data_IF_893112849669
#
_entry.id   IF_893112849669
#
_cell.length_a   1.000
_cell.length_b   1.000
_cell.length_c   1.000
_cell.angle_alpha   90.00
_cell.angle_beta   90.00
_cell.angle_gamma   90.00
#
_symmetry.space_group_name_H-M   'P 1'
#
loop_
_entity.id
_entity.type
_entity.pdbx_description
1 polymer ?
#
# COMPACT_ATOMS: atom_id res chain seq x y z
N UNK A 1 12.10 -22.52 18.49
CA UNK A 1 11.57 -21.10 18.01
C UNK A 1 10.56 -20.16 18.49
N UNK A 2 9.65 -20.54 19.56
CA UNK A 2 8.84 -20.23 20.42
C UNK A 2 9.10 -19.00 21.13
N UNK A 3 10.11 -18.75 21.79
CA UNK A 3 10.70 -18.26 22.86
C UNK A 3 10.95 -16.55 22.18
N UNK A 4 11.70 -16.52 21.59
CA UNK A 4 11.61 -15.46 20.72
C UNK A 4 10.43 -13.92 20.25
N UNK A 5 9.32 -14.95 19.85
CA UNK A 5 7.99 -14.07 19.33
C UNK A 5 7.39 -13.65 20.69
N UNK A 6 7.38 -14.13 21.60
CA UNK A 6 6.76 -13.72 22.81
C UNK A 6 7.56 -12.36 23.46
N UNK A 7 8.73 -12.60 23.33
CA UNK A 7 9.61 -11.41 23.73
C UNK A 7 9.53 -10.25 23.14
N UNK A 8 9.15 -10.50 21.57
CA UNK A 8 8.98 -9.09 21.04
C UNK A 8 7.91 -8.84 21.23
N UNK A 9 6.50 -9.37 21.36
CA UNK A 9 5.46 -8.83 21.87
C UNK A 9 5.40 -8.21 22.74
N UNK A 10 6.35 -8.54 23.82
CA UNK A 10 6.07 -7.76 25.21
C UNK A 10 7.03 -6.58 25.08
N UNK A 11 7.92 -6.86 24.02
CA UNK A 11 8.60 -5.17 24.47
C UNK A 11 7.77 -4.61 23.35
N UNK A 12 6.89 -4.97 22.50
CA UNK A 12 5.77 -3.38 21.83
C UNK A 12 4.43 -3.16 22.84
N UNK A 13 4.67 -4.07 23.59
CA UNK A 13 3.48 -3.85 24.42
C UNK A 13 3.87 -3.08 25.60
N UNK A 14 5.06 -2.61 26.03
CA UNK A 14 5.40 -1.80 27.20
C UNK A 14 6.26 -0.49 26.81
N UNK A 15 5.94 -0.57 24.95
CA UNK A 15 6.60 1.35 24.38
C UNK A 15 4.98 1.80 24.42
N UNK A 16 4.19 1.28 24.56
CA UNK A 16 2.64 1.76 24.56
C UNK A 16 1.86 2.46 25.74
N UNK A 17 2.96 2.90 27.03
CA UNK A 17 2.35 3.45 28.47
C UNK A 17 2.60 4.35 28.66
N UNK A 18 4.00 5.01 28.27
CA UNK A 18 4.46 6.15 29.16
C UNK A 18 4.23 7.21 28.42
N UNK A 19 3.16 7.81 28.59
CA UNK A 19 2.42 9.44 27.98
C UNK A 19 1.30 10.06 28.94
N UNK A 20 0.94 10.05 30.03
CA UNK A 20 0.04 11.04 30.81
C UNK A 20 0.67 11.34 32.04
N UNK A 21 2.11 12.10 32.70
CA UNK A 21 1.92 13.01 33.84
C UNK A 21 1.22 13.68 33.92
N UNK A 22 -0.03 13.52 34.77
CA UNK A 22 -0.72 14.94 35.50
C UNK A 22 -0.04 15.71 36.08
N UNK A 23 -0.23 17.13 35.81
CA UNK A 23 0.01 18.28 37.16
C UNK A 23 -0.77 18.25 37.56
N UNK A 24 -0.90 17.87 38.80
CA UNK A 24 -1.81 18.74 39.78
C UNK A 24 -1.32 19.46 40.73
N UNK A 25 -1.59 20.36 40.68
CA UNK A 25 -1.12 21.66 41.29
C UNK A 25 -1.81 21.64 43.11
N UNK A 26 -1.51 21.26 43.98
CA UNK A 26 -2.52 21.23 45.01
C UNK A 26 -1.93 21.90 46.11
N UNK A 27 -2.41 23.51 46.20
CA UNK A 27 -2.41 24.53 47.51
C UNK A 27 -1.72 25.36 47.34
N UNK A 28 -2.42 26.75 47.49
CA UNK A 28 -2.35 27.91 47.67
C UNK A 28 -2.76 29.23 47.25
N UNK A 29 -3.61 29.37 48.71
CA UNK A 29 -4.74 30.14 48.99
C UNK A 29 -3.30 31.97 48.83
N UNK A 30 -3.61 32.34 48.07
CA UNK A 30 -2.36 33.82 48.31
C UNK A 30 -3.49 34.90 48.11
N UNK A 31 -3.53 36.09 48.53
CA UNK A 31 -4.73 36.81 48.92
C UNK A 31 -5.12 37.39 47.24
N UNK A 32 -6.45 37.61 47.35
CA UNK A 32 -6.96 38.74 46.30
C UNK A 32 -6.71 40.12 45.89
N UNK A 33 -5.48 39.67 44.70
CA UNK A 33 -4.71 41.38 44.07
C UNK A 33 -5.96 41.25 43.08
N UNK A 34 -6.49 43.08 43.39
CA UNK A 34 -7.35 43.44 42.76
C UNK A 34 -6.83 43.82 41.09
N UNK A 35 -7.64 43.36 40.25
CA UNK A 35 -7.32 43.42 38.23
C UNK A 35 -6.70 44.84 38.73
N UNK A 36 -5.89 44.79 37.48
CA UNK A 36 -5.05 46.18 37.21
C UNK A 36 -6.36 46.91 36.04
N UNK A 37 -6.36 47.74 35.94
CA UNK A 37 -6.74 48.91 35.05
C UNK A 37 -7.08 48.16 33.62
N UNK A 38 -8.05 47.98 32.90
CA UNK A 38 -7.72 47.56 31.53
C UNK A 38 -6.81 48.61 30.53
N UNK A 39 -6.15 47.87 30.51
CA UNK A 39 -4.93 48.30 29.62
C UNK A 39 -5.52 48.40 27.85
N UNK A 40 -5.77 50.19 27.95
CA UNK A 40 -6.34 50.33 26.64
C UNK A 40 -5.79 49.57 25.54
N UNK A 41 -6.30 48.94 24.71
CA UNK A 41 -6.00 48.29 23.29
C UNK A 41 -5.31 49.24 22.53
N UNK A 42 -3.83 49.08 22.18
CA UNK A 42 -3.67 49.98 21.16
C UNK A 42 -4.45 49.61 20.17
N UNK A 43 -5.34 50.88 19.77
CA UNK A 43 -5.46 51.10 18.40
C UNK A 43 -5.13 50.37 17.29
N UNK A 44 -5.79 49.91 16.74
CA UNK A 44 -5.61 48.88 15.48
C UNK A 44 -4.63 50.39 14.37
N UNK A 45 -3.41 50.19 14.28
CA UNK A 45 -2.33 51.14 13.98
C UNK A 45 -2.68 51.46 11.98
N UNK A 46 -3.10 50.30 11.52
CA UNK A 46 -3.54 49.60 9.67
C UNK A 46 -4.82 49.18 9.62
N UNK A 47 -5.37 50.02 9.28
CA UNK A 47 -6.61 49.29 8.94
C UNK A 47 -6.53 49.01 7.22
N UNK A 48 -6.29 47.98 7.27
CA UNK A 48 -6.09 47.05 5.84
C UNK A 48 -7.27 47.77 4.80
N UNK A 49 -7.52 48.60 3.68
CA UNK A 49 -7.89 48.84 3.39
C UNK A 49 -7.88 47.73 1.65
N UNK A 50 -7.65 46.61 1.77
CA UNK A 50 -7.44 45.06 1.23
C UNK A 50 -8.98 44.50 1.45
N UNK A 51 -9.78 44.57 -0.24
CA UNK A 51 -11.25 43.83 -0.84
C UNK A 51 -10.37 42.31 -0.54
N UNK A 52 -11.36 41.92 0.74
CA UNK A 52 -11.05 40.36 0.69
C UNK A 52 -11.17 39.62 -0.65
N UNK A 53 -10.54 38.97 -1.08
CA UNK A 53 -9.91 38.07 -2.48
C UNK A 53 -11.29 36.61 -1.68
N UNK A 54 -12.44 36.77 -2.23
CA UNK A 54 -13.01 35.24 -2.00
C UNK A 54 -12.20 34.38 -2.41
N UNK A 55 -11.41 33.79 -1.85
CA UNK A 55 -10.33 32.37 -2.10
C UNK A 55 -11.19 31.25 -2.26
N UNK A 56 -11.51 31.25 -3.26
CA UNK A 56 -12.42 30.17 -3.63
C UNK A 56 -12.09 28.72 -3.32
N UNK A 57 -12.80 28.36 -2.06
CA UNK A 57 -12.09 27.09 -1.76
C UNK A 57 -11.43 26.35 -2.36
N UNK A 58 -10.34 25.56 -2.34
CA UNK A 58 -10.02 25.03 -3.50
C UNK A 58 -10.94 23.63 -3.14
N UNK A 59 -11.54 23.25 -4.38
CA UNK A 59 -12.56 22.23 -5.03
C UNK A 59 -11.70 20.93 -4.43
N UNK A 60 -11.34 20.42 -3.05
CA UNK A 60 -11.27 19.39 -2.95
C UNK A 60 -11.26 18.13 -4.09
N UNK A 61 -10.36 17.71 -5.02
CA UNK A 61 -10.73 16.55 -5.84
C UNK A 61 -10.88 15.73 -5.09
N UNK A 62 -12.13 15.27 -5.75
CA UNK A 62 -12.76 13.78 -4.70
C UNK A 62 -12.26 12.93 -5.78
N UNK A 63 -11.14 12.29 -6.27
CA UNK A 63 -11.07 11.57 -7.28
C UNK A 63 -10.42 9.89 -6.19
N UNK A 64 -11.42 9.84 -5.50
CA UNK A 64 -11.41 8.45 -5.08
C UNK A 64 -11.54 6.71 -5.47
N UNK A 65 -11.13 6.84 -6.45
CA UNK A 65 -11.29 5.59 -6.99
C UNK A 65 -10.15 5.96 -8.52
N UNK A 66 -9.55 4.96 -8.43
CA UNK A 66 -8.56 4.36 -9.19
C UNK A 66 -8.84 3.40 -9.94
N UNK A 67 -8.42 3.55 -10.92
CA UNK A 67 -8.31 1.78 -12.34
C UNK A 67 -7.29 1.93 -13.22
N UNK A 68 -6.84 0.76 -13.43
CA UNK A 68 -5.97 0.46 -14.09
C UNK A 68 -5.18 -0.78 -14.72
N UNK A 69 -4.68 -0.86 -15.54
CA UNK A 69 -3.82 -2.33 -15.83
C UNK A 69 -1.91 -2.43 -15.57
N UNK A 70 -1.85 -3.27 -15.89
CA UNK A 70 -0.22 -3.70 -15.33
C UNK A 70 0.25 -4.45 -16.17
N UNK A 71 1.60 -4.95 -16.59
CA UNK A 71 2.11 -6.14 -17.05
C UNK A 71 3.66 -5.65 -16.20
N UNK A 72 4.33 -6.91 -15.84
CA UNK A 72 5.57 -7.74 -15.21
C UNK A 72 6.10 -8.66 -15.56
N UNK A 73 6.40 -9.43 -14.43
CA UNK A 73 6.96 -10.75 -14.49
C UNK A 73 6.70 -11.42 -13.28
N UNK A 74 5.96 -12.56 -13.15
CA UNK A 74 6.14 -13.12 -12.07
C UNK A 74 6.79 -14.56 -11.76
N UNK A 75 7.37 -14.82 -10.86
CA UNK A 75 8.44 -15.73 -10.98
C UNK A 75 7.38 -17.35 -9.71
N UNK A 76 6.91 -17.79 -10.46
CA UNK A 76 6.01 -18.89 -9.69
C UNK A 76 7.15 -20.32 -9.05
N UNK A 77 6.78 -20.11 -7.88
CA UNK A 77 8.00 -21.13 -7.34
C UNK A 77 7.97 -22.69 -8.32
N UNK A 78 9.24 -23.02 -8.33
CA UNK A 78 9.38 -24.56 -9.08
C UNK A 78 8.90 -24.74 -10.59
N UNK A 79 8.05 -23.51 -10.80
CA UNK A 79 7.92 -23.36 -12.34
C UNK A 79 8.49 -22.31 -13.21
N UNK A 80 9.71 -21.64 -12.54
CA UNK A 80 10.18 -20.09 -13.26
C UNK A 80 9.10 -18.84 -13.45
N UNK A 81 9.97 -17.61 -14.27
CA UNK A 81 9.53 -16.63 -14.63
C UNK A 81 8.68 -16.46 -15.58
N UNK A 82 7.84 -15.61 -15.59
CA UNK A 82 6.67 -15.50 -16.91
C UNK A 82 6.11 -14.60 -16.53
N UNK A 83 5.78 -13.66 -17.89
CA UNK A 83 4.59 -12.22 -17.91
C UNK A 83 2.98 -12.42 -17.32
N UNK A 84 3.45 -11.39 -16.46
CA UNK A 84 2.38 -11.30 -16.05
C UNK A 84 1.63 -10.56 -16.25
N UNK A 85 0.59 -10.07 -16.85
CA UNK A 85 -0.64 -9.01 -16.66
C UNK A 85 -1.84 -8.82 -15.86
N UNK A 86 -2.41 -7.97 -16.04
CA UNK A 86 -3.58 -7.93 -15.21
C UNK A 86 -4.31 -6.20 -14.94
N UNK A 87 -5.80 -5.86 -14.39
CA UNK A 87 -6.03 -4.83 -13.74
C UNK A 87 -6.00 -4.68 -12.65
N UNK A 88 -6.07 -3.19 -11.80
CA UNK A 88 -6.88 -3.36 -10.40
C UNK A 88 -7.74 -1.72 -10.83
N UNK A 89 -8.63 -2.32 -9.37
CA UNK A 89 -9.82 -0.94 -9.05
C UNK A 89 -9.30 -0.89 -7.84
N UNK A 90 -8.81 0.25 -7.46
CA UNK A 90 -9.12 1.04 -5.80
C UNK A 90 -9.63 2.17 -5.38
N UNK A 91 -9.92 1.68 -4.26
CA UNK A 91 -10.75 2.98 -3.54
C UNK A 91 -10.10 3.55 -2.38
N UNK A 92 -9.54 4.74 -2.11
CA UNK A 92 -9.26 5.87 -2.16
C UNK A 92 -9.95 6.17 -0.09
N UNK A 93 -10.10 5.58 0.62
CA UNK A 93 -10.69 5.85 2.26
C UNK A 93 -10.60 6.96 2.68
N UNK A 94 -9.06 7.38 2.48
CA UNK A 94 -7.67 8.39 3.40
C UNK A 94 -6.89 8.83 1.95
N UNK A 95 -6.15 9.81 2.40
CA UNK A 95 -4.80 10.30 1.52
C UNK A 95 -3.76 9.20 1.85
N UNK A 96 -3.78 8.70 2.91
CA UNK A 96 -2.82 7.17 3.72
C UNK A 96 -3.39 6.35 3.20
N UNK A 97 -4.58 5.68 3.05
CA UNK A 97 -5.06 4.44 3.63
C UNK A 97 -6.39 4.07 1.66
N UNK A 98 -6.17 3.10 1.01
CA UNK A 98 -6.88 2.42 0.44
C UNK A 98 -7.34 0.58 0.08
N UNK A 99 -8.30 0.60 -0.33
CA UNK A 99 -8.75 -0.61 -0.63
C UNK A 99 -8.47 -1.09 -2.32
N UNK A 100 -7.93 -2.14 -2.19
CA UNK A 100 -7.30 -2.81 -3.53
C UNK A 100 -7.73 -3.80 -4.14
N UNK A 101 -8.60 -3.91 -4.86
CA UNK A 101 -9.27 -5.49 -6.13
C UNK A 101 -8.22 -5.37 -7.12
N UNK A 102 -7.69 -6.62 -7.17
CA UNK A 102 -6.48 -6.95 -8.45
C UNK A 102 -7.16 -8.39 -8.80
N UNK A 103 -7.28 -8.17 -10.40
CA UNK A 103 -6.58 -9.67 -11.25
C UNK A 103 -5.84 -9.72 -11.82
N UNK A 104 -4.93 -10.78 -11.73
CA UNK A 104 -3.46 -11.20 -12.69
C UNK A 104 -3.57 -12.49 -13.65
N UNK A 105 -3.17 -12.05 -14.10
CA UNK A 105 -3.00 -13.55 -15.38
C UNK A 105 -1.57 -13.87 -15.57
N UNK A 106 -0.48 -15.18 -15.23
CA UNK A 106 0.50 -15.85 -16.22
C UNK A 106 0.18 -16.87 -16.52
N UNK A 107 1.19 -17.24 -17.82
CA UNK A 107 1.21 -18.70 -17.87
C UNK A 107 2.96 -19.00 -17.37
N UNK A 108 2.53 -20.13 -16.41
CA UNK A 108 3.80 -20.83 -15.88
C UNK A 108 4.66 -21.67 -16.92
N UNK A 109 5.72 -21.60 -16.88
CA UNK A 109 6.85 -22.55 -17.53
C UNK A 109 7.53 -24.13 -17.23
N UNK A 110 7.63 -24.75 -17.79
CA UNK A 110 7.64 -26.16 -17.20
C UNK A 110 8.88 -26.19 -16.25
N UNK A 111 8.77 -26.81 -15.21
CA UNK A 111 9.41 -26.95 -13.99
C UNK A 111 10.75 -27.51 -14.17
N UNK A 112 11.51 -27.66 -13.53
CA UNK A 112 13.07 -28.10 -13.35
C UNK A 112 13.00 -29.77 -13.74
N UNK A 113 12.18 -30.32 -13.09
CA UNK A 113 11.85 -32.04 -13.01
C UNK A 113 11.53 -32.15 -14.42
N UNK A 114 10.51 -31.57 -15.38
CA UNK A 114 9.81 -32.18 -16.84
C UNK A 114 11.32 -31.85 -17.68
N UNK A 115 11.97 -30.60 -17.44
CA UNK A 115 13.33 -30.68 -17.95
C UNK A 115 14.00 -31.12 -18.11
N UNK A 116 14.32 -31.94 -17.12
CA UNK A 116 15.48 -32.98 -16.42
C UNK A 116 15.11 -34.28 -17.16
N UNK A 117 13.95 -34.43 -16.72
CA UNK A 117 13.70 -35.80 -17.10
C UNK A 117 13.08 -36.05 -18.24
N UNK A 118 12.93 -35.41 -19.59
CA UNK A 118 12.87 -35.54 -20.81
C UNK A 118 11.51 -35.97 -20.73
N UNK A 119 10.13 -36.23 -20.24
CA UNK A 119 9.37 -36.94 -20.99
C UNK A 119 8.11 -36.93 -20.23
N UNK A 120 7.84 -36.58 -18.86
CA UNK A 120 6.69 -36.76 -17.93
C UNK A 120 6.08 -35.34 -18.30
N UNK A 121 5.41 -34.72 -19.01
CA UNK A 121 4.62 -33.63 -18.40
C UNK A 121 3.72 -33.69 -17.47
N UNK A 122 3.92 -33.11 -16.27
CA UNK A 122 3.48 -32.67 -14.93
C UNK A 122 1.70 -32.19 -15.17
N UNK A 123 1.85 -31.25 -15.50
CA UNK A 123 0.46 -30.38 -16.25
C UNK A 123 -0.16 -30.16 -17.51
N UNK A 124 -1.01 -30.21 -18.18
CA UNK A 124 -1.50 -29.99 -19.32
C UNK A 124 -1.74 -28.09 -19.36
N UNK A 125 -1.31 -28.06 -20.54
CA UNK A 125 -1.34 -26.22 -20.94
C UNK A 125 -2.20 -25.47 -20.37
N UNK A 126 -3.47 -26.00 -20.07
CA UNK A 126 -4.43 -25.25 -19.84
C UNK A 126 -4.38 -25.48 -18.41
N UNK A 127 -3.82 -26.12 -17.66
CA UNK A 127 -3.55 -26.23 -16.14
C UNK A 127 -1.88 -25.35 -15.59
N UNK A 128 -1.62 -24.70 -16.95
CA UNK A 128 0.04 -24.18 -16.69
C UNK A 128 -0.61 -22.45 -16.51
N UNK A 129 -1.98 -22.13 -16.64
CA UNK A 129 -2.52 -20.85 -16.86
C UNK A 129 -2.41 -20.65 -15.35
N UNK A 130 -2.00 -19.52 -14.26
CA UNK A 130 -1.91 -19.55 -13.11
C UNK A 130 -2.85 -17.52 -13.51
N UNK A 131 -4.35 -17.80 -12.62
CA UNK A 131 -5.36 -16.64 -12.63
C UNK A 131 -5.22 -16.32 -11.12
N UNK A 132 -5.30 -15.34 -10.93
CA UNK A 132 -5.14 -14.67 -9.17
C UNK A 132 -6.26 -13.55 -8.86
N UNK A 133 -7.03 -13.77 -7.90
CA UNK A 133 -8.08 -12.73 -7.72
C UNK A 133 -7.72 -12.21 -6.36
N UNK A 134 -7.22 -10.96 -5.69
CA UNK A 134 -7.02 -10.64 -4.59
C UNK A 134 -7.90 -9.13 -4.38
N UNK A 135 -7.97 -8.81 -3.03
CA UNK A 135 -8.61 -8.08 -2.06
C UNK A 135 -7.66 -7.33 -0.90
N UNK A 136 -6.75 -5.98 -1.16
CA UNK A 136 -5.74 -5.88 -0.59
C UNK A 136 -6.07 -4.45 0.32
N UNK A 137 -5.35 -4.17 1.69
CA UNK A 137 -5.63 -2.91 2.28
C UNK A 137 -3.92 -2.16 1.54
N UNK A 138 -3.83 -1.31 1.11
CA UNK A 138 -2.78 0.01 1.15
C UNK A 138 -2.49 0.66 2.12
N UNK A 139 -1.44 0.72 2.39
CA UNK A 139 -1.06 2.28 3.00
C UNK A 139 0.23 3.28 2.79
N UNK A 140 -0.26 4.52 2.55
CA UNK A 140 1.25 5.05 1.81
C UNK A 140 2.07 5.69 3.46
N UNK A 141 3.34 4.86 3.35
CA UNK A 141 3.87 5.44 3.95
C UNK A 141 5.13 6.43 4.31
N UNK A 142 5.41 6.58 2.89
CA UNK A 142 6.32 7.79 2.57
C UNK A 142 5.59 8.25 1.63
N UNK A 143 5.09 10.02 2.04
CA UNK A 143 4.93 10.67 0.48
C UNK A 143 6.07 11.37 0.07
N UNK A 144 6.50 12.09 -1.06
CA UNK A 144 7.45 12.31 -1.25
C UNK A 144 7.43 13.45 -2.67
N UNK A 145 8.55 13.89 -3.08
CA UNK A 145 8.32 14.60 -4.51
C UNK A 145 9.62 14.66 -5.39
N UNK A 146 9.35 14.24 -6.48
CA UNK A 146 10.34 13.88 -7.71
C UNK A 146 10.07 15.23 -8.41
N UNK A 147 11.57 15.77 -8.55
CA UNK A 147 11.76 17.46 -9.42
C UNK A 147 12.34 16.41 -10.99
N UNK A 148 12.05 16.17 -11.46
CA UNK A 148 12.41 16.20 -13.30
C UNK A 148 12.38 17.70 -14.21
N UNK A 149 13.72 18.19 -14.72
CA UNK A 149 14.00 18.69 -15.06
C UNK A 149 13.81 20.07 -14.81
N UNK A 150 14.07 21.30 -14.79
CA UNK A 150 13.80 22.77 -14.60
C UNK A 150 12.58 22.66 -14.33
N UNK A 151 11.78 22.79 -13.05
CA UNK A 151 10.50 23.33 -12.58
C UNK A 151 9.42 22.65 -12.57
N UNK A 152 9.63 21.16 -12.95
CA UNK A 152 8.17 20.47 -12.75
C UNK A 152 9.13 19.39 -11.41
N UNK A 153 7.87 19.42 -10.83
CA UNK A 153 7.47 18.35 -9.60
C UNK A 153 6.68 17.66 -9.36
N UNK A 154 6.65 16.28 -9.20
CA UNK A 154 5.96 15.67 -9.23
C UNK A 154 5.57 14.48 -7.88
N UNK A 155 4.40 14.09 -8.15
CA UNK A 155 3.77 13.68 -6.38
C UNK A 155 4.64 12.23 -6.44
N UNK A 156 5.01 11.70 -5.44
CA UNK A 156 5.30 10.20 -5.48
C UNK A 156 5.13 9.71 -4.04
N UNK A 157 4.59 8.56 -3.93
CA UNK A 157 4.34 7.40 -2.77
C UNK A 157 4.55 6.21 -2.96
N UNK A 158 5.27 6.11 -1.40
CA UNK A 158 5.89 4.71 -1.14
C UNK A 158 4.58 3.87 -0.19
N UNK A 159 4.13 3.09 -0.59
CA UNK A 159 3.14 2.28 -0.09
C UNK A 159 3.53 0.50 0.03
N UNK A 160 2.77 -0.05 1.41
CA UNK A 160 2.82 -1.40 1.50
C UNK A 160 1.44 -1.62 1.39
N UNK A 161 0.93 -2.99 1.40
CA UNK A 161 -0.14 -4.01 1.26
C UNK A 161 0.20 -5.13 1.35
N UNK A 162 -1.16 -4.89 1.74
CA UNK A 162 -1.41 -6.65 2.31
C UNK A 162 -3.00 -7.02 1.93
N UNK A 163 -3.23 -8.07 1.76
CA UNK A 163 -4.11 -8.67 1.57
C UNK A 163 -4.54 -10.50 1.01
N UNK A 164 -5.69 -10.56 1.04
CA UNK A 164 -6.26 -12.12 0.54
C UNK A 164 -6.58 -11.71 -0.60
N UNK A 165 -7.05 -13.60 -1.26
CA UNK A 165 -7.70 -13.88 -2.37
C UNK A 165 -7.51 -15.19 -2.56
N UNK A 166 -7.70 -15.47 -3.71
CA UNK A 166 -7.50 -16.65 -4.77
C UNK A 166 -6.55 -17.21 -6.08
N UNK A 167 -6.14 -17.82 -5.85
CA UNK A 167 -5.44 -18.09 -7.14
C UNK A 167 -5.83 -19.79 -7.62
N UNK A 168 -6.02 -19.88 -9.00
CA UNK A 168 -6.12 -20.85 -9.18
C UNK A 168 -5.47 -20.88 -10.43
N UNK A 169 -4.64 -22.48 -10.16
CA UNK A 169 -3.41 -23.00 -10.89
C UNK A 169 -3.65 -24.50 -10.94
N UNK A 170 -3.32 -25.35 -11.67
CA UNK A 170 -3.02 -26.90 -12.15
C UNK A 170 -4.79 -27.19 -11.69
N UNK A 171 -5.35 -26.35 -12.40
CA UNK A 171 -6.90 -26.53 -11.87
C UNK A 171 -7.62 -26.41 -10.53
N UNK A 172 -6.90 -26.17 -9.48
CA UNK A 172 -7.43 -26.00 -8.44
C UNK A 172 -7.74 -24.27 -7.67
N UNK A 173 -8.29 -24.38 -6.90
CA UNK A 173 -8.86 -22.61 -6.38
C UNK A 173 -7.75 -22.88 -5.08
N UNK A 174 -6.74 -21.57 -5.25
CA UNK A 174 -6.15 -22.36 -3.56
C UNK A 174 -6.21 -20.80 -3.03
N UNK A 175 -6.88 -20.91 -1.26
CA UNK A 175 -6.44 -19.71 -0.65
C UNK A 175 -5.44 -18.92 -0.63
N UNK A 176 -5.22 -17.46 -1.52
CA UNK A 176 -3.79 -16.66 -1.48
C UNK A 176 -3.56 -15.85 -0.14
N UNK A 177 -2.61 -15.57 0.50
CA UNK A 177 -2.19 -13.84 1.42
C UNK A 177 -1.49 -13.80 -0.01
N UNK A 178 -1.46 -11.91 -0.15
CA UNK A 178 -0.50 -11.55 -1.06
C UNK A 178 -0.14 -10.08 0.22
N UNK A 179 1.45 -9.71 0.06
CA UNK A 179 2.00 -8.96 1.10
C UNK A 179 2.97 -8.02 -0.28
N UNK A 180 3.44 -6.80 0.18
CA UNK A 180 3.83 -6.38 -1.28
C UNK A 180 4.36 -4.78 -0.80
N UNK A 181 4.90 -3.91 -1.68
CA UNK A 181 5.40 -2.59 -1.82
C UNK A 181 4.88 -1.95 -2.97
N UNK A 182 4.72 -0.66 -2.72
CA UNK A 182 4.76 -0.35 -4.56
C UNK A 182 4.80 1.35 -4.46
N UNK A 183 5.45 1.57 -5.63
CA UNK A 183 5.65 3.21 -5.47
C UNK A 183 4.73 3.47 -6.63
N UNK A 184 4.02 4.43 -5.89
CA UNK A 184 3.45 5.32 -6.76
C UNK A 184 4.05 6.83 -7.79
N UNK A 185 3.83 7.16 -8.76
CA UNK A 185 4.08 8.26 -9.06
C UNK A 185 2.95 8.90 -10.40
N UNK A 186 2.64 9.82 -9.57
CA UNK A 186 1.57 10.61 -10.22
C UNK A 186 1.99 11.48 -11.49
N UNK A 187 1.56 11.53 -12.53
CA UNK A 187 2.00 12.43 -13.55
C UNK A 187 1.56 13.26 -13.70
N UNK A 188 0.03 13.15 -13.27
CA UNK A 188 -1.29 14.14 -13.27
C UNK A 188 -1.49 14.33 -12.01
N UNK A 189 -2.58 15.42 -11.91
CA UNK A 189 -3.82 14.83 -11.05
C UNK A 189 -4.55 13.44 -11.13
N UNK A 190 -5.11 13.26 -12.44
CA UNK A 190 -5.51 11.94 -12.56
C UNK A 190 -5.15 10.70 -12.95
N UNK A 191 -3.85 10.82 -12.93
CA UNK A 191 -2.99 9.36 -13.70
C UNK A 191 -1.48 9.31 -12.94
N UNK A 192 -1.52 8.21 -12.74
CA UNK A 192 -0.47 7.31 -12.13
C UNK A 192 0.50 6.77 -12.46
N UNK A 193 1.88 6.18 -12.70
CA UNK A 193 2.61 5.10 -13.09
C UNK A 193 2.72 4.36 -11.52
N UNK A 194 2.50 3.19 -11.36
CA UNK A 194 3.09 2.23 -10.67
C UNK A 194 4.42 1.30 -10.58
N UNK A 195 5.53 0.91 -9.62
CA UNK A 195 6.27 -0.12 -9.68
C UNK A 195 5.89 -0.81 -8.08
N UNK A 196 4.97 -1.99 -8.60
CA UNK A 196 4.79 -2.62 -7.50
C UNK A 196 5.44 -4.36 -7.04
N UNK A 197 5.87 -4.45 -6.24
CA UNK A 197 6.45 -5.67 -5.95
C UNK A 197 5.51 -6.42 -4.83
N UNK A 198 5.40 -7.37 -5.57
CA UNK A 198 4.58 -9.09 -4.10
C UNK A 198 4.86 -9.38 -4.46
N UNK A 199 4.23 -10.57 -3.32
CA UNK A 199 4.84 -12.07 -3.07
C UNK A 199 3.30 -12.25 -2.56
N UNK A 200 2.85 -13.34 -3.52
CA UNK A 200 1.33 -14.77 -3.58
C UNK A 200 1.62 -15.55 -3.08
N UNK A 201 1.50 -15.62 -1.68
CA UNK A 201 1.63 -17.19 -1.07
C UNK A 201 0.22 -17.81 -0.70
N UNK A 202 0.76 -19.31 -1.09
CA UNK A 202 -0.37 -20.00 -1.19
C UNK A 202 -0.20 -21.87 -1.25
N UNK A 203 -0.43 -22.65 -0.92
CA UNK A 203 -0.30 -23.87 -0.45
C UNK A 203 -0.14 -24.63 -1.63
N UNK A 204 0.97 -25.35 -2.21
CA UNK A 204 0.95 -26.88 -3.22
C UNK A 204 1.00 -28.00 -3.16
N UNK A 205 0.61 -28.96 -3.45
CA UNK A 205 0.81 -30.80 -2.76
C UNK A 205 1.40 -31.05 -4.28
N UNK A 206 1.59 -30.25 -5.03
CA UNK A 206 1.83 -31.05 -6.84
C UNK A 206 3.51 -31.93 -6.74
N UNK A 207 4.28 -31.95 -6.00
CA UNK A 207 5.50 -32.61 -5.81
C UNK A 207 5.36 -33.79 -4.73
N UNK A 208 4.05 -34.19 -4.00
CA UNK A 208 3.86 -34.76 -3.18
C UNK A 208 4.49 -34.41 -1.39
N UNK A 209 4.24 -33.20 -1.46
CA UNK A 209 4.63 -32.47 -0.38
C UNK A 209 3.67 -31.41 -0.38
N UNK A 210 3.23 -31.30 1.02
CA UNK A 210 2.28 -29.78 1.40
C UNK A 210 3.76 -28.50 2.10
N UNK A 211 3.45 -27.90 0.96
CA UNK A 211 4.40 -26.63 0.84
C UNK A 211 3.35 -25.37 0.63
N UNK A 212 4.09 -24.22 1.76
CA UNK A 212 3.54 -23.02 1.34
C UNK A 212 4.53 -22.50 -0.38
N UNK A 213 4.16 -21.96 -1.14
CA UNK A 213 4.56 -21.18 -2.59
C UNK A 213 4.91 -19.83 -2.18
N UNK A 214 5.81 -19.37 -2.70
CA UNK A 214 6.14 -17.92 -2.86
C UNK A 214 6.60 -17.46 -4.23
N UNK A 215 5.23 -16.74 -4.47
CA UNK A 215 5.24 -16.25 -5.83
C UNK A 215 5.69 -14.84 -6.00
N UNK A 216 6.93 -14.23 -6.44
CA UNK A 216 7.24 -13.07 -5.86
C UNK A 216 6.91 -12.35 -7.65
N UNK A 217 6.18 -10.93 -7.50
CA UNK A 217 6.00 -10.38 -8.50
C UNK A 217 6.71 -9.15 -8.70
N UNK A 218 6.48 -8.34 -9.63
CA UNK A 218 7.37 -7.36 -10.56
C UNK A 218 6.68 -7.05 -11.05
N UNK A 219 6.24 -5.44 -11.15
CA UNK A 219 4.94 -4.87 -12.12
C UNK A 219 5.30 -3.49 -12.30
N UNK A 220 4.84 -3.20 -13.19
CA UNK A 220 4.80 -1.85 -13.69
C UNK A 220 3.11 -1.59 -14.24
N UNK A 221 2.54 -0.74 -13.61
CA UNK A 221 0.87 -0.44 -13.68
C UNK A 221 0.82 1.06 -14.14
N UNK A 222 -0.32 1.32 -14.76
CA UNK A 222 -0.58 2.74 -15.37
C UNK A 222 -2.35 2.94 -15.26
N UNK A 223 -2.41 3.79 -14.21
CA UNK A 223 -3.65 4.21 -13.67
C UNK A 223 -4.58 5.26 -13.53
N UNK A 224 -5.62 5.30 -13.78
CA UNK A 224 -5.87 6.99 -13.82
C UNK A 224 -7.65 7.07 -12.54
N UNK A 225 -7.51 8.23 -11.69
CA UNK A 225 -8.15 8.27 -10.75
C UNK A 225 -9.28 9.41 -11.51
N UNK A 226 -10.34 9.41 -10.56
CA UNK A 226 -11.81 9.79 -11.39
C UNK A 226 -12.95 9.43 -9.94
#
# INVERSE_FOLDING_TARGET
MESGFRVLFLIVATLSLSGCAANGNLFGSGPEESPPPAAEEPGQVIDPEVERRDAKEPAIDREDFEVGAFVGIMSVEDFGSNTVYGARLAYHITEGMFVEGTVGRTDTGLTSFESLSGGARLLTDSERELTYYNVSLGYNILPGEVFIGEGRAYNTQLYLIAGLGSTRFAGDDRFTVNVGAGYRFLLTDAVALHLDFRDHLFDIDLLGEDKTAHNLEAHLGFTVFF
#
